data_IF_159880533549
#
_entry.id   IF_159880533549
#
_cell.length_a   1.000
_cell.length_b   1.000
_cell.length_c   1.000
_cell.angle_alpha   90.00
_cell.angle_beta   90.00
_cell.angle_gamma   90.00
#
_symmetry.space_group_name_H-M   'P 1'
#
loop_
_entity.id
_entity.type
_entity.pdbx_description
1 polymer ?
#
# COMPACT_ATOMS: atom_id res chain seq x y z
N UNK A 1 3.10 -48.13 -24.65
CA UNK A 1 2.84 -47.07 -23.33
C UNK A 1 3.24 -45.88 -23.72
N UNK A 2 2.39 -44.87 -23.66
CA UNK A 2 3.09 -43.39 -24.25
C UNK A 2 3.67 -43.02 -22.58
N UNK A 3 5.29 -42.54 -22.72
CA UNK A 3 5.97 -42.06 -21.63
C UNK A 3 5.17 -40.69 -21.72
N UNK A 4 4.40 -40.25 -20.64
CA UNK A 4 3.91 -39.29 -20.39
C UNK A 4 5.03 -38.07 -19.68
N UNK A 5 5.89 -37.24 -20.57
CA UNK A 5 7.13 -36.71 -20.40
C UNK A 5 6.38 -35.27 -19.76
N UNK A 6 7.04 -35.46 -18.61
CA UNK A 6 6.73 -34.06 -17.50
C UNK A 6 7.10 -32.96 -17.72
N UNK A 7 6.37 -31.76 -17.81
CA UNK A 7 7.21 -30.52 -18.60
C UNK A 7 8.54 -30.06 -17.37
N UNK A 8 9.49 -29.48 -18.73
CA UNK A 8 10.66 -29.30 -18.11
C UNK A 8 10.38 -28.13 -16.92
N UNK A 9 11.19 -28.10 -15.66
CA UNK A 9 11.52 -27.25 -14.85
C UNK A 9 12.42 -26.38 -15.14
N UNK A 10 12.30 -25.21 -15.59
CA UNK A 10 12.85 -24.10 -15.27
C UNK A 10 12.28 -22.77 -15.32
N UNK A 11 10.79 -22.54 -14.41
CA UNK A 11 10.69 -21.08 -14.44
C UNK A 11 10.25 -21.43 -12.75
N UNK A 12 11.09 -20.54 -12.17
CA UNK A 12 10.80 -20.47 -10.55
C UNK A 12 9.14 -19.66 -10.58
N UNK A 13 8.35 -20.66 -9.57
CA UNK A 13 6.95 -19.59 -9.56
C UNK A 13 5.69 -20.31 -10.11
N UNK A 14 5.59 -20.61 -11.48
CA UNK A 14 4.13 -20.94 -11.97
C UNK A 14 3.94 -22.27 -12.06
N UNK A 15 5.01 -22.97 -12.04
CA UNK A 15 4.82 -24.57 -11.81
C UNK A 15 4.54 -25.03 -10.13
N UNK A 16 5.17 -24.20 -9.28
CA UNK A 16 4.54 -24.30 -7.67
C UNK A 16 3.16 -24.29 -7.74
N UNK A 17 2.43 -23.20 -8.47
CA UNK A 17 0.82 -22.55 -8.34
C UNK A 17 0.23 -23.25 -8.97
N UNK A 18 0.58 -24.33 -10.09
CA UNK A 18 0.07 -25.34 -10.66
C UNK A 18 -0.43 -26.71 -9.78
N UNK A 19 0.07 -26.34 -8.16
CA UNK A 19 0.13 -27.66 -7.87
C UNK A 19 -0.85 -27.53 -6.56
N UNK A 20 -2.10 -28.64 -7.53
CA UNK A 20 -3.54 -28.00 -5.96
C UNK A 20 -3.49 -27.88 -4.21
N UNK A 21 -2.53 -28.99 -3.92
CA UNK A 21 -2.11 -28.66 -2.65
C UNK A 21 -1.51 -27.00 -2.76
N UNK A 22 -1.09 -26.80 -3.31
CA UNK A 22 -0.42 -25.60 -2.62
C UNK A 22 -1.69 -24.54 -2.96
N UNK A 23 -1.86 -24.05 -3.93
CA UNK A 23 -3.36 -23.19 -4.00
C UNK A 23 -4.28 -23.38 -2.85
N UNK A 24 -4.69 -24.46 -2.73
CA UNK A 24 -5.46 -25.10 -1.46
C UNK A 24 -4.67 -24.32 -0.09
N UNK A 25 -3.23 -24.66 -0.31
CA UNK A 25 -2.60 -23.92 0.91
C UNK A 25 -3.05 -21.92 1.71
N UNK A 26 -2.64 -21.73 0.11
CA UNK A 26 -3.13 -20.21 0.23
C UNK A 26 -4.04 -19.92 0.29
N UNK A 27 -5.12 -20.77 -0.02
CA UNK A 27 -7.01 -20.46 0.20
C UNK A 27 -6.95 -20.14 1.15
N UNK A 28 -6.60 -21.49 2.55
CA UNK A 28 -6.70 -21.09 3.82
C UNK A 28 -5.92 -20.06 4.38
N UNK A 29 -5.05 -19.61 3.89
CA UNK A 29 -4.39 -18.63 4.18
C UNK A 29 -4.66 -16.86 4.38
N UNK A 30 -5.53 -17.10 2.80
CA UNK A 30 -6.38 -15.99 2.55
C UNK A 30 -7.51 -15.43 3.58
N UNK A 31 -8.11 -16.93 4.22
CA UNK A 31 -9.27 -17.41 5.44
C UNK A 31 -9.05 -16.72 6.59
N UNK A 32 -7.54 -16.24 6.56
CA UNK A 32 -6.65 -15.69 8.00
C UNK A 32 -6.12 -17.09 8.97
N UNK A 33 -6.03 -18.53 8.46
CA UNK A 33 -5.17 -19.40 8.81
C UNK A 33 -4.04 -18.93 9.34
N UNK A 34 -3.53 -19.63 10.29
CA UNK A 34 -2.06 -19.32 10.86
C UNK A 34 -1.14 -20.48 9.52
N UNK A 35 -0.13 -19.87 9.32
CA UNK A 35 0.93 -21.16 8.08
C UNK A 35 1.01 -22.07 8.87
N UNK A 36 1.46 -22.24 9.90
CA UNK A 36 1.64 -23.88 10.63
C UNK A 36 0.04 -25.18 10.67
N UNK A 37 -1.00 -24.03 10.77
CA UNK A 37 -2.27 -24.64 10.67
C UNK A 37 -2.82 -25.05 9.24
N UNK A 38 -2.94 -23.85 8.50
CA UNK A 38 -3.03 -23.72 6.97
C UNK A 38 -1.85 -25.23 6.77
N UNK A 39 -0.52 -25.65 6.90
CA UNK A 39 0.38 -26.54 6.03
C UNK A 39 -0.33 -28.17 6.33
N UNK A 40 -0.43 -28.18 8.07
CA UNK A 40 -0.75 -29.07 8.36
C UNK A 40 -1.92 -29.45 7.96
N UNK A 41 -3.39 -28.73 7.54
CA UNK A 41 -4.56 -28.90 7.00
C UNK A 41 -4.54 -29.86 5.70
N UNK A 42 -3.39 -29.11 5.08
CA UNK A 42 -3.15 -29.84 3.42
C UNK A 42 -2.15 -31.13 3.34
N UNK A 43 -1.21 -31.55 4.87
CA UNK A 43 -0.27 -32.18 4.38
C UNK A 43 1.18 -31.74 4.27
N UNK A 44 1.51 -30.29 4.31
CA UNK A 44 2.34 -29.81 4.09
C UNK A 44 3.32 -29.90 4.80
N UNK A 45 4.72 -30.31 4.67
CA UNK A 45 5.85 -30.39 6.04
C UNK A 45 6.25 -28.76 6.29
N UNK A 46 6.02 -27.90 7.59
CA UNK A 46 6.12 -26.94 7.89
C UNK A 46 7.48 -25.98 6.82
N UNK A 47 8.58 -26.73 7.15
CA UNK A 47 9.50 -25.76 6.18
C UNK A 47 9.85 -25.95 5.29
N UNK A 48 8.68 -26.73 3.98
CA UNK A 48 8.45 -26.62 2.73
C UNK A 48 7.36 -25.29 2.23
N UNK A 49 6.50 -25.22 3.57
CA UNK A 49 5.62 -24.79 3.65
C UNK A 49 6.44 -23.28 3.56
N UNK A 50 7.46 -23.16 4.38
CA UNK A 50 8.11 -21.57 4.54
C UNK A 50 8.82 -20.96 3.13
N UNK A 51 9.15 -22.71 2.35
CA UNK A 51 9.91 -22.06 1.41
C UNK A 51 9.13 -21.73 0.08
N UNK A 52 7.94 -22.41 0.06
CA UNK A 52 6.26 -22.20 -0.76
C UNK A 52 5.99 -20.17 -0.32
N UNK A 53 6.24 -19.93 0.34
CA UNK A 53 5.75 -18.76 0.87
C UNK A 53 7.85 -17.72 0.31
N UNK A 54 8.26 -17.91 0.07
CA UNK A 54 9.85 -17.10 -0.18
C UNK A 54 9.44 -17.41 -1.51
N UNK A 55 8.83 -17.95 -2.35
CA UNK A 55 8.77 -17.25 -3.97
C UNK A 55 8.21 -16.45 -4.11
N UNK A 56 8.70 -15.75 -5.25
CA UNK A 56 7.97 -14.42 -5.31
C UNK A 56 6.55 -14.35 -6.42
N UNK A 57 6.52 -15.84 -6.85
CA UNK A 57 5.15 -15.88 -7.61
C UNK A 57 3.89 -15.87 -6.90
N UNK A 58 4.68 -16.90 -5.70
CA UNK A 58 3.40 -17.36 -4.93
C UNK A 58 2.79 -16.35 -4.11
N UNK A 59 4.04 -15.65 -3.35
CA UNK A 59 3.54 -14.38 -2.91
C UNK A 59 2.86 -12.68 -3.43
N UNK A 60 3.35 -13.07 -4.91
CA UNK A 60 2.24 -12.25 -5.48
C UNK A 60 1.01 -12.31 -5.77
N UNK A 61 0.89 -13.82 -5.88
CA UNK A 61 -0.65 -14.31 -5.86
C UNK A 61 -1.38 -13.64 -4.49
N UNK A 62 -0.86 -14.59 -3.74
CA UNK A 62 -1.16 -13.85 -2.08
C UNK A 62 -1.49 -12.66 -2.04
N UNK A 63 -0.77 -11.69 -2.05
CA UNK A 63 -1.07 -10.12 -1.89
C UNK A 63 -2.30 -9.92 -2.93
N UNK A 64 -2.39 -10.45 -4.32
CA UNK A 64 -3.26 -10.47 -5.22
C UNK A 64 -4.57 -10.45 -4.97
N UNK A 65 -4.95 -11.86 -4.20
CA UNK A 65 -6.13 -12.14 -3.37
C UNK A 65 -6.47 -11.53 -2.05
N UNK A 66 -5.58 -10.92 -1.21
CA UNK A 66 -5.64 -10.02 -0.32
C UNK A 66 -6.82 -8.81 -0.47
N UNK A 67 -5.90 -8.04 -1.67
CA UNK A 67 -6.14 -6.69 -2.70
C UNK A 67 -7.41 -6.76 -3.26
N UNK A 68 -7.75 -8.53 -3.51
CA UNK A 68 -9.02 -8.64 -4.21
C UNK A 68 -10.35 -8.35 -2.96
N UNK A 69 -9.78 -9.54 -1.94
CA UNK A 69 -10.70 -9.36 -0.79
C UNK A 69 -10.81 -8.29 0.08
N UNK A 70 -9.83 -7.30 0.32
CA UNK A 70 -10.23 -5.66 0.71
C UNK A 70 -10.81 -4.81 -0.08
N UNK A 71 -10.95 -5.09 -1.63
CA UNK A 71 -11.75 -4.02 -2.46
C UNK A 71 -13.09 -4.78 -2.32
N UNK A 72 -13.40 -6.34 -1.94
CA UNK A 72 -14.47 -6.75 -2.03
C UNK A 72 -15.50 -6.26 -0.56
N UNK A 73 -14.40 -6.53 0.80
CA UNK A 73 -14.75 -5.90 1.59
C UNK A 73 -15.45 -4.30 1.97
N UNK A 74 -14.55 -3.33 1.12
CA UNK A 74 -14.53 -2.09 1.27
C UNK A 74 -16.07 -1.43 1.35
N UNK A 75 -17.17 -2.36 0.38
CA UNK A 75 -18.12 -1.99 0.79
C UNK A 75 -19.42 -2.34 1.79
N UNK A 76 -18.52 -3.40 2.56
CA UNK A 76 -18.95 -4.41 3.31
C UNK A 76 -18.70 -3.39 4.43
N UNK A 77 -17.73 -2.42 4.71
CA UNK A 77 -16.96 -2.15 5.82
C UNK A 77 -17.70 -0.60 5.66
N UNK A 78 -17.79 0.28 4.73
CA UNK A 78 -18.43 1.30 4.81
C UNK A 78 -19.93 1.09 5.41
N UNK A 79 -20.77 -0.19 4.83
CA UNK A 79 -22.07 0.03 5.28
C UNK A 79 -21.92 -0.43 6.82
N UNK A 80 -21.00 -0.82 6.98
CA UNK A 80 -20.69 -1.16 8.88
C UNK A 80 -20.69 0.27 9.45
N UNK A 81 -19.44 0.66 8.78
CA UNK A 81 -19.11 2.01 9.67
C UNK A 81 -20.87 3.35 9.41
N UNK A 82 -21.48 3.09 8.62
CA UNK A 82 -22.75 3.52 8.51
C UNK A 82 -23.45 3.24 9.75
N UNK A 83 -23.61 1.62 10.15
CA UNK A 83 -24.82 1.33 11.14
C UNK A 83 -24.01 1.76 12.65
N UNK A 84 -22.74 1.45 12.74
CA UNK A 84 -22.20 2.18 13.72
C UNK A 84 -22.05 3.69 14.00
N UNK A 85 -21.92 4.26 13.29
CA UNK A 85 -22.37 5.71 13.27
C UNK A 85 -23.66 5.93 13.48
N UNK A 86 -25.00 5.25 13.30
CA UNK A 86 -26.24 5.39 13.64
C UNK A 86 -26.30 4.89 14.80
N UNK A 87 -25.84 3.47 15.34
CA UNK A 87 -26.02 3.29 16.76
C UNK A 87 -25.83 4.29 17.70
N UNK A 88 -24.22 5.02 17.79
CA UNK A 88 -23.74 6.06 18.88
C UNK A 88 -24.91 7.78 18.69
N UNK A 89 -25.69 7.32 18.08
CA UNK A 89 -26.73 8.80 17.68
C UNK A 89 -27.73 8.59 18.57
N UNK A 90 -27.99 7.45 18.89
CA UNK A 90 -29.68 6.64 20.14
C UNK A 90 -29.14 7.69 21.00
N UNK A 91 -30.98 7.84 21.72
CA UNK A 91 -30.38 8.58 23.00
C UNK A 91 -30.11 8.03 24.10
N UNK A 92 -30.27 6.78 23.52
CA UNK A 92 -29.15 6.33 24.83
C UNK A 92 -27.97 5.35 25.09
N UNK A 93 -27.41 6.17 23.74
CA UNK A 93 -25.83 5.83 23.80
C UNK A 93 -24.94 6.59 24.62
N UNK A 94 -24.31 5.48 25.13
CA UNK A 94 -23.02 5.75 26.00
C UNK A 94 -22.19 6.82 25.55
N UNK A 95 -21.31 7.29 26.24
CA UNK A 95 -20.20 8.48 26.05
C UNK A 95 -19.03 7.74 25.12
N UNK A 96 -19.15 6.20 25.21
CA UNK A 96 -17.95 5.57 25.08
C UNK A 96 -18.93 5.09 23.02
N UNK A 97 -19.36 5.11 23.15
CA UNK A 97 -20.15 4.74 21.90
C UNK A 97 -20.50 5.64 20.98
N UNK A 98 -20.95 7.07 21.32
CA UNK A 98 -20.70 8.75 21.21
C UNK A 98 -19.58 8.92 20.69
N UNK A 99 -18.33 8.28 20.92
CA UNK A 99 -16.90 8.66 20.34
C UNK A 99 -16.98 7.44 19.00
N UNK A 100 -16.59 6.05 19.61
CA UNK A 100 -16.92 5.31 18.29
C UNK A 100 -18.18 5.86 16.89
N UNK A 101 -19.23 5.93 17.10
CA UNK A 101 -19.90 6.85 16.11
C UNK A 101 -18.88 8.01 15.28
N UNK A 102 -18.41 9.18 15.87
CA UNK A 102 -17.66 10.30 15.80
C UNK A 102 -16.51 9.69 15.15
N UNK A 103 -15.63 9.04 15.38
CA UNK A 103 -14.52 8.07 14.84
C UNK A 103 -15.00 7.35 12.87
N UNK A 104 -16.16 6.46 12.98
CA UNK A 104 -17.10 6.34 11.96
C UNK A 104 -17.26 6.98 11.18
N UNK A 105 -17.72 8.24 11.51
CA UNK A 105 -18.26 9.35 10.60
C UNK A 105 -16.53 9.98 10.04
N UNK A 106 -15.71 10.40 10.62
CA UNK A 106 -14.85 10.89 10.33
C UNK A 106 -14.24 9.91 9.08
N UNK A 107 -13.61 8.48 9.25
CA UNK A 107 -14.09 7.65 8.41
C UNK A 107 -14.47 7.53 7.01
N UNK A 108 -15.80 8.02 7.43
CA UNK A 108 -16.60 7.87 6.34
C UNK A 108 -16.39 9.21 5.35
N UNK A 109 -16.57 10.10 5.84
CA UNK A 109 -16.09 11.69 5.44
C UNK A 109 -14.70 11.45 4.61
N UNK A 110 -13.87 10.45 4.54
CA UNK A 110 -12.23 10.07 3.96
C UNK A 110 -11.24 10.68 4.93
N UNK A 111 -10.99 11.31 5.38
CA UNK A 111 -10.82 12.29 7.02
C UNK A 111 -9.74 10.65 7.36
N UNK A 112 -8.81 10.43 6.35
CA UNK A 112 -7.67 9.53 6.53
C UNK A 112 -6.71 10.37 7.67
N UNK A 113 -6.98 10.63 8.64
CA UNK A 113 -5.49 10.98 9.36
C UNK A 113 -4.32 10.33 8.98
N UNK A 114 -3.66 10.94 7.76
CA UNK A 114 -2.48 10.45 7.56
C UNK A 114 -1.49 10.00 8.58
N UNK A 115 -1.19 9.13 9.22
CA UNK A 115 -0.80 8.25 9.92
C UNK A 115 0.34 8.99 9.78
N UNK A 116 1.19 9.78 9.48
CA UNK A 116 2.74 10.14 9.74
C UNK A 116 3.51 8.94 10.94
N UNK A 117 4.20 8.20 9.98
CA UNK A 117 4.88 7.25 10.69
C UNK A 117 5.99 7.93 11.60
N UNK A 118 5.47 7.88 13.26
CA UNK A 118 5.99 8.71 14.03
C UNK A 118 6.85 7.54 14.36
N UNK A 119 8.33 7.09 13.70
CA UNK A 119 9.36 6.63 14.67
C UNK A 119 9.76 7.74 15.84
N UNK A 120 10.07 6.61 16.95
CA UNK A 120 10.51 7.04 18.01
C UNK A 120 11.92 8.00 18.18
N UNK A 121 11.94 9.08 17.49
CA UNK A 121 13.35 9.04 17.35
C UNK A 121 13.85 10.80 16.24
N UNK A 122 12.71 11.47 16.15
CA UNK A 122 12.27 12.73 15.95
C UNK A 122 12.60 13.51 14.45
N UNK A 123 12.31 12.49 13.58
CA UNK A 123 12.51 12.57 12.31
C UNK A 123 11.56 12.57 11.22
N UNK A 124 10.47 13.36 10.50
CA UNK A 124 9.82 13.17 9.98
C UNK A 124 10.59 12.95 8.55
N UNK A 125 10.61 12.02 8.15
CA UNK A 125 10.96 11.12 6.41
C UNK A 125 10.33 11.49 5.56
N UNK A 126 10.31 12.75 4.74
CA UNK A 126 10.22 13.38 3.52
C UNK A 126 10.74 12.70 2.37
N UNK A 127 10.20 12.20 1.73
CA UNK A 127 11.03 11.14 0.53
C UNK A 127 11.62 11.92 0.02
N UNK A 128 13.06 11.63 0.20
CA UNK A 128 14.02 12.32 -1.01
C UNK A 128 14.51 11.01 -2.36
N UNK A 129 14.66 11.75 -3.29
CA UNK A 129 15.22 11.42 -4.63
C UNK A 129 16.29 10.60 -4.48
N UNK A 130 16.87 9.24 -4.83
CA UNK A 130 18.11 8.63 -4.70
C UNK A 130 18.93 8.84 -6.12
N UNK A 131 19.78 9.36 -6.58
CA UNK A 131 20.56 9.57 -7.39
C UNK A 131 21.75 8.65 -7.69
N UNK A 132 21.68 7.89 -8.73
CA UNK A 132 23.10 6.98 -9.00
C UNK A 132 23.92 8.21 -9.89
N UNK A 133 25.32 7.68 -8.75
CA UNK A 133 26.08 8.40 -9.42
C UNK A 133 27.45 7.33 -10.13
N UNK A 134 26.71 6.25 -10.70
CA UNK A 134 27.84 5.07 -11.57
C UNK A 134 28.30 5.94 -12.65
N UNK A 135 28.15 6.87 -13.27
CA UNK A 135 28.75 7.41 -14.49
C UNK A 135 30.28 8.22 -14.18
N UNK A 136 30.92 8.69 -15.40
CA UNK A 136 31.83 9.56 -15.71
C UNK A 136 31.63 10.75 -14.88
N UNK A 137 32.54 11.58 -13.98
CA UNK A 137 32.00 12.36 -13.35
C UNK A 137 32.08 13.70 -13.78
N UNK A 138 30.91 14.14 -14.29
CA UNK A 138 30.35 14.99 -14.69
C UNK A 138 30.73 16.11 -13.19
N UNK A 139 31.82 16.28 -12.83
CA UNK A 139 31.58 17.82 -11.31
C UNK A 139 30.21 18.68 -11.69
N UNK A 140 29.53 19.19 -10.63
CA UNK A 140 28.71 19.80 -10.24
C UNK A 140 28.12 20.95 -11.39
N UNK A 141 27.64 20.65 -12.23
CA UNK A 141 27.22 21.74 -13.36
C UNK A 141 26.25 23.07 -12.35
N UNK A 142 27.01 24.22 -12.52
CA UNK A 142 26.56 25.73 -11.83
C UNK A 142 25.40 25.62 -12.60
N UNK A 143 24.67 26.05 -12.24
CA UNK A 143 22.88 26.40 -12.66
C UNK A 143 23.29 28.15 -12.63
N UNK A 144 24.21 28.55 -13.15
CA UNK A 144 24.01 30.11 -13.36
C UNK A 144 22.88 30.37 -13.74
N UNK A 145 22.00 31.43 -12.84
CA UNK A 145 20.95 31.83 -13.52
C UNK A 145 21.23 33.05 -14.54
N UNK A 146 21.57 32.72 -15.27
CA UNK A 146 21.68 33.84 -16.70
C UNK A 146 20.06 34.63 -16.78
N UNK A 147 19.60 35.62 -15.60
CA UNK A 147 19.04 36.46 -15.68
C UNK A 147 19.24 37.04 -17.15
N UNK A 148 18.76 36.98 -17.92
CA UNK A 148 18.72 38.01 -19.51
C UNK A 148 17.81 39.17 -18.62
N UNK A 149 18.98 40.32 -19.15
CA UNK A 149 18.04 41.55 -18.52
C UNK A 149 17.74 42.04 -19.39
N UNK A 150 16.29 41.47 -19.93
CA UNK A 150 14.76 41.85 -20.96
C UNK A 150 14.70 42.83 -19.81
N UNK A 151 14.99 44.30 -20.26
CA UNK A 151 14.23 45.30 -19.57
C UNK A 151 12.95 45.38 -20.44
N UNK A 152 12.21 45.56 -19.14
CA UNK A 152 10.99 46.09 -19.11
C UNK A 152 10.94 47.21 -17.69
N UNK A 153 10.68 48.51 -18.01
CA UNK A 153 10.97 49.13 -17.17
C UNK A 153 9.78 49.79 -16.22
N UNK A 154 9.75 49.36 -14.70
CA UNK A 154 9.03 49.47 -14.13
C UNK A 154 8.86 50.43 -13.82
N UNK A 155 7.25 51.13 -13.74
CA UNK A 155 5.91 51.90 -13.62
C UNK A 155 6.82 53.66 -14.45
N UNK A 156 6.16 53.97 -15.28
CA UNK A 156 6.11 55.43 -15.76
C UNK A 156 4.83 56.14 -14.57
N UNK A 157 6.21 56.93 -14.03
CA UNK A 157 5.07 58.05 -12.75
C UNK A 157 5.13 59.15 -13.68
N UNK A 158 4.06 59.69 -14.50
CA UNK A 158 3.32 60.79 -15.15
C UNK A 158 3.48 61.27 -14.13
N UNK A 159 4.28 62.99 -14.00
CA UNK A 159 3.91 63.56 -13.09
C UNK A 159 2.68 64.69 -12.77
N UNK A 160 2.30 64.25 -11.46
CA UNK A 160 1.64 65.39 -10.99
C UNK A 160 2.13 66.24 -10.48
N UNK A 161 2.00 67.37 -11.49
CA UNK A 161 2.39 68.99 -11.72
C UNK A 161 1.49 69.79 -10.44
N UNK A 162 2.28 70.22 -9.61
CA UNK A 162 1.64 71.60 -8.93
C UNK A 162 0.79 72.22 -9.42
N UNK A 163 -0.24 72.90 -9.26
CA UNK A 163 -1.00 73.95 -9.50
C UNK A 163 -2.13 73.98 -8.88
#
# INVERSE_FOLDING_TARGET
MAKTELPKLNTPGRTVLAIPKVRRFLDLMVEGQKLVDAADAVGLKRKRARLILRDPAVRKQFFQEIEELRESERARNILLAVSIRDEGMTADATAASKKVALEAARYLDGDKEQGGITINGGQNVIAGYVINLDGPSEGPKLISSQRQDDAKPLINREGVTDV
#
